data_IF_580531577475
#
_entry.id   IF_580531577475
#
_cell.length_a   1.000
_cell.length_b   1.000
_cell.length_c   1.000
_cell.angle_alpha   90.00
_cell.angle_beta   90.00
_cell.angle_gamma   90.00
#
_symmetry.space_group_name_H-M   'P 1'
#
loop_
_entity.id
_entity.type
_entity.pdbx_description
1 polymer ?
#
# COMPACT_ATOMS: atom_id res chain seq x y z
N UNK A 1 -17.23 -38.93 -35.97
CA UNK A 1 -15.73 -38.64 -35.34
C UNK A 1 -14.91 -37.15 -35.49
N UNK A 2 -14.96 -36.79 -37.57
CA UNK A 2 -14.75 -35.34 -37.80
C UNK A 2 -15.18 -34.10 -36.91
N UNK A 3 -16.20 -34.30 -36.72
CA UNK A 3 -17.21 -33.20 -35.85
C UNK A 3 -16.52 -32.98 -34.97
N UNK A 4 -15.82 -33.33 -33.76
CA UNK A 4 -15.45 -33.03 -32.92
C UNK A 4 -14.20 -32.73 -32.59
N UNK A 5 -12.99 -32.94 -33.12
CA UNK A 5 -12.15 -32.20 -33.80
C UNK A 5 -12.09 -31.25 -34.17
N UNK A 6 -13.22 -30.70 -35.12
CA UNK A 6 -13.42 -29.08 -35.62
C UNK A 6 -13.86 -28.69 -34.37
N UNK A 7 -14.62 -28.70 -33.53
CA UNK A 7 -15.36 -28.32 -32.64
C UNK A 7 -13.84 -28.41 -31.19
N UNK A 8 -13.09 -29.08 -31.20
CA UNK A 8 -12.11 -28.43 -30.27
C UNK A 8 -10.65 -27.89 -30.63
N UNK A 9 -10.69 -27.59 -31.97
CA UNK A 9 -10.19 -26.44 -32.63
C UNK A 9 -10.22 -25.06 -32.74
N UNK A 10 -11.81 -24.98 -32.76
CA UNK A 10 -12.60 -23.74 -32.79
C UNK A 10 -12.59 -23.49 -31.07
N UNK A 11 -12.50 -24.09 -30.55
CA UNK A 11 -12.60 -24.01 -29.23
C UNK A 11 -10.95 -23.31 -28.24
N UNK A 12 -9.90 -23.62 -29.10
CA UNK A 12 -8.37 -23.24 -28.94
C UNK A 12 -8.28 -22.21 -29.78
N UNK A 13 -8.75 -22.02 -30.54
CA UNK A 13 -8.57 -20.38 -31.51
C UNK A 13 -9.43 -19.64 -30.67
N UNK A 14 -10.71 -19.79 -29.95
CA UNK A 14 -11.18 -19.11 -29.13
C UNK A 14 -10.62 -19.00 -27.73
N UNK A 15 -10.03 -19.57 -27.16
CA UNK A 15 -9.19 -19.10 -25.96
C UNK A 15 -7.67 -18.71 -26.22
N UNK A 16 -7.43 -18.82 -27.33
CA UNK A 16 -6.54 -18.33 -27.57
C UNK A 16 -6.48 -16.58 -28.05
N UNK A 17 -7.48 -16.65 -29.05
CA UNK A 17 -8.12 -15.41 -28.72
C UNK A 17 -8.25 -14.49 -27.66
N UNK A 18 -9.12 -14.82 -27.06
CA UNK A 18 -9.28 -14.32 -24.91
C UNK A 18 -7.81 -13.90 -24.84
N UNK A 19 -7.21 -15.35 -24.51
CA UNK A 19 -5.97 -14.72 -23.72
C UNK A 19 -5.10 -13.39 -24.77
N UNK A 20 -5.19 -13.69 -25.76
CA UNK A 20 -4.71 -12.27 -26.23
C UNK A 20 -5.25 -11.16 -26.45
N UNK A 21 -6.44 -10.98 -26.51
CA UNK A 21 -7.57 -9.95 -26.40
C UNK A 21 -7.25 -9.52 -24.97
N UNK A 22 -7.27 -10.47 -23.59
CA UNK A 22 -7.15 -9.74 -22.19
C UNK A 22 -5.38 -9.16 -21.72
N UNK A 23 -4.56 -10.06 -22.70
CA UNK A 23 -3.00 -9.07 -22.69
C UNK A 23 -2.88 -7.98 -23.29
N UNK A 24 -3.72 -7.60 -24.54
CA UNK A 24 -4.17 -6.39 -25.10
C UNK A 24 -4.66 -4.95 -23.90
N UNK A 25 -5.47 -5.20 -23.08
CA UNK A 25 -5.78 -4.66 -22.26
C UNK A 25 -5.18 -4.82 -21.10
N UNK A 26 -4.00 -4.74 -20.73
CA UNK A 26 -3.15 -4.91 -19.84
C UNK A 26 -2.97 -3.70 -19.37
N UNK A 27 -3.53 -2.78 -18.26
CA UNK A 27 -3.13 -1.84 -17.83
C UNK A 27 -2.09 -1.40 -16.74
N UNK A 28 -1.54 -0.29 -16.77
CA UNK A 28 -0.09 0.10 -15.97
C UNK A 28 -0.35 -0.67 -14.19
N UNK A 29 0.69 -1.50 -14.07
CA UNK A 29 0.30 -1.94 -12.62
C UNK A 29 1.14 -0.98 -12.17
N UNK A 30 0.53 -0.13 -10.96
CA UNK A 30 1.53 0.71 -9.52
C UNK A 30 1.53 0.18 -9.04
N UNK A 31 3.00 0.62 -7.96
CA UNK A 31 3.54 -0.29 -6.58
C UNK A 31 2.22 -0.18 -5.98
N UNK A 32 1.66 -1.26 -5.53
CA UNK A 32 1.06 -1.16 -3.89
C UNK A 32 2.09 -1.85 -3.22
N UNK A 33 1.91 -0.76 -2.00
CA UNK A 33 2.87 -1.38 -0.71
C UNK A 33 1.63 -1.40 0.08
N UNK A 34 2.56 -2.05 1.41
CA UNK A 34 1.24 -3.10 2.13
C UNK A 34 1.22 -1.58 3.31
N UNK A 35 -0.19 -1.34 3.55
CA UNK A 35 -0.28 -0.36 5.04
C UNK A 35 -0.80 -1.57 5.87
N UNK A 36 -0.40 -1.28 7.62
CA UNK A 36 -0.43 -1.81 8.38
C UNK A 36 -0.95 -0.90 9.57
N UNK A 37 -2.55 -1.39 9.78
CA UNK A 37 -3.09 -0.58 11.18
C UNK A 37 -2.50 -1.06 12.51
N UNK A 38 -2.38 0.01 13.41
CA UNK A 38 -1.73 -0.77 14.59
C UNK A 38 -2.55 -0.10 15.67
N UNK A 39 -3.31 -0.73 16.71
CA UNK A 39 -3.96 0.29 17.96
C UNK A 39 -3.33 -0.45 18.96
N UNK A 40 -3.04 0.44 20.06
CA UNK A 40 -2.32 -0.12 21.20
C UNK A 40 -3.19 0.86 22.26
N UNK A 41 -4.82 0.29 23.04
CA UNK A 41 -5.01 1.51 24.02
C UNK A 41 -5.87 2.36 23.41
N UNK A 42 -5.13 3.72 23.58
CA UNK A 42 -6.00 4.98 23.28
C UNK A 42 -5.12 5.52 21.85
N UNK A 43 -4.07 4.59 21.74
CA UNK A 43 -2.82 5.14 20.30
C UNK A 43 -3.64 4.21 19.15
N UNK A 44 -3.83 5.14 18.21
CA UNK A 44 -4.38 4.04 17.03
C UNK A 44 -3.22 4.94 15.94
N UNK A 45 -2.81 4.25 14.81
CA UNK A 45 -2.15 4.49 13.38
C UNK A 45 -1.95 3.89 12.75
N UNK A 46 -2.00 3.76 11.04
CA UNK A 46 -1.84 3.21 10.43
C UNK A 46 0.06 3.40 10.05
N UNK A 47 0.66 2.37 9.15
CA UNK A 47 1.83 2.43 9.04
C UNK A 47 2.33 2.11 7.35
N UNK A 48 3.37 2.85 6.80
CA UNK A 48 3.33 2.56 5.39
C UNK A 48 4.76 1.82 5.17
N UNK A 49 4.62 0.86 4.26
CA UNK A 49 5.69 -0.58 4.44
C UNK A 49 6.92 0.53 3.18
N UNK A 50 6.34 1.63 2.66
CA UNK A 50 7.18 2.66 1.84
C UNK A 50 8.55 3.37 2.85
N UNK A 51 8.10 3.28 4.28
CA UNK A 51 8.69 3.51 5.61
C UNK A 51 8.41 5.52 6.04
N UNK A 52 7.40 5.57 5.28
CA UNK A 52 6.66 6.82 6.20
C UNK A 52 5.02 7.22 5.60
N UNK A 53 4.18 7.36 6.59
CA UNK A 53 3.21 8.12 6.06
C UNK A 53 2.63 8.87 5.34
N UNK A 54 2.03 9.64 4.81
CA UNK A 54 1.31 10.74 4.32
C UNK A 54 0.21 11.42 4.83
N UNK A 55 0.41 12.23 4.48
CA UNK A 55 -0.41 13.73 5.31
C UNK A 55 -1.91 13.77 4.53
N UNK A 56 -1.80 13.36 3.33
CA UNK A 56 -2.93 13.50 2.30
C UNK A 56 -2.67 12.02 1.91
N UNK A 57 -3.75 11.45 1.65
CA UNK A 57 -4.39 10.35 0.62
C UNK A 57 -3.74 9.10 1.44
N UNK A 58 -3.83 8.91 3.32
CA UNK A 58 -3.29 8.11 3.40
C UNK A 58 -4.82 6.78 3.11
N UNK A 59 -4.94 5.84 3.80
CA UNK A 59 -5.84 5.13 3.92
C UNK A 59 -7.28 5.36 3.65
N UNK A 60 -7.68 6.48 4.58
CA UNK A 60 -8.83 6.75 4.22
C UNK A 60 -9.07 7.58 3.11
N UNK A 61 -8.25 8.49 2.76
CA UNK A 61 -7.87 9.22 1.49
C UNK A 61 -8.39 11.04 2.17
N UNK A 62 -8.52 10.97 3.29
CA UNK A 62 -8.89 12.19 3.64
C UNK A 62 -7.13 13.44 4.38
N UNK A 63 -7.28 14.46 4.91
CA UNK A 63 -6.22 15.19 5.68
C UNK A 63 -6.50 15.04 7.08
N UNK A 64 -5.01 14.32 7.46
CA UNK A 64 -4.92 14.11 8.44
C UNK A 64 -5.31 13.06 9.37
N UNK A 65 -5.10 12.13 8.35
CA UNK A 65 -5.32 10.15 8.20
C UNK A 65 -3.76 9.64 9.66
N UNK A 66 -4.00 9.62 10.40
CA UNK A 66 -2.71 9.17 11.39
C UNK A 66 -2.75 8.78 12.60
N UNK A 67 -1.55 9.44 13.59
CA UNK A 67 -1.32 9.00 14.89
C UNK A 67 -2.68 10.09 15.57
N UNK A 68 -3.40 8.80 15.91
CA UNK A 68 -4.48 9.32 16.82
C UNK A 68 -4.02 9.15 18.11
N UNK A 69 -4.26 9.92 19.27
CA UNK A 69 -4.14 10.25 20.83
C UNK A 69 -4.49 11.17 20.90
N UNK A 70 -5.31 11.25 22.40
CA UNK A 70 -6.30 9.77 22.70
C UNK A 70 -7.19 9.74 21.46
N UNK A 71 -7.24 8.36 21.13
CA UNK A 71 -7.81 7.78 20.16
C UNK A 71 -9.04 7.18 20.63
N UNK A 72 -9.79 7.38 21.67
CA UNK A 72 -11.21 7.41 21.93
C UNK A 72 -12.16 8.42 21.67
N UNK A 73 -11.69 9.17 21.02
CA UNK A 73 -13.04 9.88 20.58
C UNK A 73 -12.75 10.19 19.37
N UNK A 74 -13.73 10.81 18.48
CA UNK A 74 -13.39 10.81 17.11
C UNK A 74 -12.32 12.26 16.96
N UNK A 75 -11.92 12.23 15.44
CA UNK A 75 -11.14 13.69 15.40
C UNK A 75 -10.10 14.01 16.53
N UNK A 76 -9.25 12.82 16.61
CA UNK A 76 -7.98 13.28 17.78
C UNK A 76 -6.94 12.72 16.76
N UNK A 77 -7.07 13.39 15.86
CA UNK A 77 -6.02 13.00 14.58
C UNK A 77 -4.46 13.96 15.22
N UNK A 78 -3.48 13.71 15.58
CA UNK A 78 -2.45 14.75 15.95
C UNK A 78 -1.39 15.00 14.48
N UNK A 79 -1.32 13.93 14.13
CA UNK A 79 -0.52 13.86 12.64
C UNK A 79 -0.60 14.92 11.38
N UNK A 80 0.52 16.07 11.66
CA UNK A 80 -0.10 16.96 11.03
C UNK A 80 1.19 16.94 9.74
N UNK A 81 2.24 16.41 9.85
CA UNK A 81 3.14 16.06 8.73
C UNK A 81 4.16 14.88 8.80
N UNK A 82 4.51 14.04 8.24
CA UNK A 82 5.65 13.32 8.59
C UNK A 82 6.24 13.08 7.41
N UNK A 83 7.77 12.63 7.12
CA UNK A 83 8.59 13.21 5.76
C UNK A 83 9.91 12.51 6.14
N UNK A 84 10.22 11.40 5.55
CA UNK A 84 11.58 10.66 5.50
C UNK A 84 12.31 11.11 3.89
N UNK A 85 13.94 11.80 4.06
CA UNK A 85 14.19 12.29 2.54
C UNK A 85 15.66 11.48 2.91
N UNK A 86 15.97 10.82 1.65
CA UNK A 86 17.37 9.79 1.11
C UNK A 86 18.04 10.71 0.39
N UNK A 87 19.48 10.84 0.64
CA UNK A 87 20.33 11.56 -0.50
C UNK A 87 21.33 11.08 -0.67
N UNK A 88 21.93 10.88 -2.05
CA UNK A 88 23.23 10.48 -2.31
C UNK A 88 24.04 11.19 -3.23
N UNK A 89 25.07 10.75 -3.39
CA UNK A 89 26.31 11.75 -4.50
C UNK A 89 26.78 10.93 -5.57
N UNK A 90 27.20 11.43 -6.80
CA UNK A 90 27.34 10.20 -7.60
C UNK A 90 26.52 9.18 -7.89
N UNK A 91 25.18 9.50 -8.06
CA UNK A 91 24.08 8.32 -8.30
C UNK A 91 24.13 8.03 -9.82
N UNK A 92 24.07 6.96 -10.06
CA UNK A 92 23.81 6.79 -11.60
C UNK A 92 22.40 5.90 -11.52
N UNK A 93 21.50 6.34 -12.46
CA UNK A 93 20.51 5.53 -12.59
C UNK A 93 20.66 4.42 -13.63
N UNK A 94 19.79 3.61 -14.03
CA UNK A 94 19.22 2.39 -14.81
C UNK A 94 19.50 2.70 -16.19
N UNK A 95 19.28 3.77 -16.36
CA UNK A 95 19.34 4.25 -17.76
C UNK A 95 21.11 5.10 -18.13
N UNK A 96 21.85 4.86 -17.05
CA UNK A 96 23.17 5.24 -17.24
C UNK A 96 23.47 6.90 -17.14
N UNK A 97 22.63 7.98 -16.30
CA UNK A 97 22.69 8.73 -16.27
C UNK A 97 22.59 9.34 -14.64
N UNK A 98 24.06 9.77 -15.03
CA UNK A 98 24.90 10.69 -13.25
C UNK A 98 24.33 11.95 -13.11
N UNK A 99 23.92 11.62 -11.48
CA UNK A 99 23.27 12.18 -11.13
C UNK A 99 24.19 12.82 -9.73
N UNK A 100 25.10 14.32 -9.79
CA UNK A 100 26.31 14.40 -8.61
C UNK A 100 25.45 14.64 -7.56
N UNK A 101 24.04 14.76 -7.40
CA UNK A 101 23.34 14.82 -6.12
C UNK A 101 21.74 14.18 -6.47
N UNK A 102 21.20 13.66 -5.65
CA UNK A 102 19.82 12.72 -6.13
C UNK A 102 19.30 13.06 -4.68
N UNK A 103 18.07 13.32 -4.25
CA UNK A 103 17.34 13.63 -3.20
C UNK A 103 16.05 12.29 -3.78
N UNK A 104 15.34 11.49 -2.97
CA UNK A 104 14.19 11.48 -2.73
C UNK A 104 13.60 10.71 -1.52
N UNK A 105 12.30 11.29 -1.32
CA UNK A 105 11.39 11.12 -0.54
C UNK A 105 10.35 10.03 -0.54
N UNK A 106 9.57 9.83 0.77
CA UNK A 106 8.00 9.57 0.94
C UNK A 106 7.48 10.40 1.99
N UNK A 107 6.72 10.75 1.77
CA UNK A 107 5.58 12.16 2.81
C UNK A 107 6.23 13.53 2.60
N UNK A 108 5.68 14.54 3.06
CA UNK A 108 4.12 14.09 3.34
C UNK A 108 3.09 14.12 2.24
N UNK A 109 3.36 14.56 1.08
CA UNK A 109 2.39 14.51 -0.04
C UNK A 109 2.60 13.47 -1.25
N UNK A 110 3.49 12.74 -0.91
CA UNK A 110 4.25 11.58 -2.06
C UNK A 110 4.57 10.33 -1.12
N UNK A 111 4.06 9.63 -2.33
CA UNK A 111 4.02 8.18 -1.80
C UNK A 111 5.05 7.66 -1.51
N UNK A 112 6.50 7.85 -2.18
CA UNK A 112 7.50 7.45 -2.27
C UNK A 112 7.62 5.88 -3.23
N UNK A 113 6.32 5.52 -4.17
CA UNK A 113 6.48 5.05 -4.96
C UNK A 113 7.72 4.57 -6.04
N UNK A 114 8.61 3.89 -6.45
CA UNK A 114 9.53 3.62 -7.09
C UNK A 114 10.58 4.44 -6.62
N UNK A 115 10.81 4.66 -5.33
CA UNK A 115 11.79 5.37 -4.74
C UNK A 115 12.30 4.47 -3.19
N UNK A 116 11.11 4.17 -2.70
CA UNK A 116 11.47 3.15 -1.81
C UNK A 116 10.95 2.11 -2.61
N UNK A 117 11.56 0.61 -1.53
CA UNK A 117 11.73 -0.30 -1.91
C UNK A 117 11.31 -1.30 -0.43
N UNK A 118 10.18 -2.16 0.07
CA UNK A 118 10.34 -2.68 1.34
C UNK A 118 11.34 -3.85 1.67
N UNK A 119 12.11 -3.82 2.52
CA UNK A 119 13.00 -5.67 2.20
C UNK A 119 11.90 -6.25 3.18
N UNK A 120 11.88 -5.25 4.52
CA UNK A 120 11.23 -6.14 5.46
C UNK A 120 9.94 -5.48 6.29
N UNK A 121 8.51 -5.51 6.49
CA UNK A 121 7.94 -5.14 6.83
C UNK A 121 6.94 -6.09 7.61
N UNK A 122 7.36 -6.24 9.25
CA UNK A 122 6.63 -7.08 10.28
C UNK A 122 5.97 -5.95 11.54
N UNK A 123 5.11 -6.50 11.96
CA UNK A 123 4.67 -5.92 13.49
C UNK A 123 5.03 -6.92 14.39
N UNK A 124 5.63 -6.48 15.55
CA UNK A 124 6.08 -7.30 16.72
C UNK A 124 5.40 -7.31 17.60
N UNK A 125 5.20 -8.04 18.37
CA UNK A 125 4.32 -8.36 20.12
C UNK A 125 5.20 -9.46 20.75
N UNK A 126 5.19 -8.39 22.00
CA UNK A 126 6.09 -9.24 23.07
C UNK A 126 5.35 -10.44 23.74
N UNK A 127 3.90 -10.06 23.19
CA UNK A 127 2.51 -11.08 23.97
C UNK A 127 1.87 -11.74 22.55
N UNK A 128 0.91 -12.63 22.60
CA UNK A 128 0.05 -12.93 21.46
C UNK A 128 -1.22 -11.85 21.51
N UNK A 129 -1.08 -10.81 20.70
CA UNK A 129 -2.42 -9.80 20.50
C UNK A 129 -3.75 -10.60 21.17
N UNK A 130 -4.16 -9.58 22.06
CA UNK A 130 -5.59 -10.38 22.47
C UNK A 130 -6.54 -10.24 21.23
N UNK A 131 -7.15 -11.15 21.19
CA UNK A 131 -8.55 -10.68 20.18
C UNK A 131 -9.54 -10.49 21.09
N UNK A 132 -10.10 -9.19 20.96
CA UNK A 132 -11.21 -8.52 21.77
C UNK A 132 -12.31 -8.07 20.72
N UNK A 133 -13.26 -8.28 20.95
CA UNK A 133 -14.53 -7.91 20.15
C UNK A 133 -15.33 -7.16 20.96
N UNK A 134 -15.84 -6.10 20.21
CA UNK A 134 -16.71 -5.21 20.96
C UNK A 134 -17.84 -4.90 19.62
N UNK A 135 -19.32 -5.39 20.58
CA UNK A 135 -20.24 -5.51 19.76
C UNK A 135 -20.25 -6.09 18.14
N UNK A 136 -19.25 -7.22 18.44
CA UNK A 136 -19.27 -7.91 16.98
C UNK A 136 -18.28 -7.38 16.27
N UNK A 137 -17.71 -6.53 16.24
CA UNK A 137 -16.16 -6.19 15.70
C UNK A 137 -15.07 -6.39 16.57
N UNK A 138 -14.13 -6.81 15.51
CA UNK A 138 -12.54 -6.76 16.20
C UNK A 138 -12.14 -5.24 16.23
N UNK A 139 -11.37 -5.73 17.69
CA UNK A 139 -10.81 -4.20 17.88
C UNK A 139 -9.21 -3.94 17.01
N UNK A 140 -8.77 -5.00 16.51
CA UNK A 140 -7.34 -4.95 15.48
C UNK A 140 -7.70 -5.15 14.25
N UNK A 141 -9.60 -4.59 13.69
CA UNK A 141 -9.70 -4.68 12.16
C UNK A 141 -10.30 -3.65 12.39
N UNK A 142 -10.25 -2.56 12.63
CA UNK A 142 -10.90 -0.57 12.26
C UNK A 142 -11.36 -0.97 11.30
N UNK A 143 -12.66 -1.06 10.51
CA UNK A 143 -13.11 -0.73 9.56
C UNK A 143 -12.74 0.63 8.88
N UNK A 144 -11.96 0.97 7.35
CA UNK A 144 -11.60 1.74 7.22
C UNK A 144 -12.55 2.83 6.80
N UNK A 145 -14.10 2.43 6.95
CA UNK A 145 -15.01 3.53 7.25
C UNK A 145 -14.96 4.62 8.37
N UNK A 146 -13.88 5.42 8.43
CA UNK A 146 -14.57 6.28 9.15
C UNK A 146 -15.22 8.00 8.61
N UNK A 147 -16.84 7.79 9.18
CA UNK A 147 -17.96 8.71 8.62
C UNK A 147 -17.25 9.93 8.55
#
# INVERSE_FOLDING_TARGET
MKTRSYQMRALQFLTVGCALALSAVATDSFAQYQLKFMSAGSLHSWYSAIGCEIEVGGPVGNQQDGLQWPAIHPYQDAQAAKGMWIGAVNFTDETGTTYPHKVVHVGPRVNGANEFFPIEFKMVSRFAPPEVTVDGEASFDKPVDND
#
